data_IF_849819242103
#
_entry.id   IF_849819242103
#
_cell.length_a   1.000
_cell.length_b   1.000
_cell.length_c   1.000
_cell.angle_alpha   90.00
_cell.angle_beta   90.00
_cell.angle_gamma   90.00
#
_symmetry.space_group_name_H-M   'P 1'
#
loop_
_entity.id
_entity.type
_entity.pdbx_description
1 polymer ?
#
# COMPACT_ATOMS: atom_id res chain seq x y z
N UNK A 1 -0.71 22.90 4.49
CA UNK A 1 -0.66 22.52 5.49
C UNK A 1 -2.04 22.74 6.11
N UNK A 2 -1.47 21.85 7.39
CA UNK A 2 -3.13 21.63 8.06
C UNK A 2 -2.91 22.54 9.67
N UNK A 3 -4.13 23.17 10.42
CA UNK A 3 -4.46 23.65 11.39
C UNK A 3 -4.91 22.65 12.44
N UNK A 4 -4.50 21.38 12.05
CA UNK A 4 -5.29 20.58 12.93
C UNK A 4 -4.56 20.25 14.08
N UNK A 5 -4.77 20.47 15.19
CA UNK A 5 -3.78 20.67 16.41
C UNK A 5 -3.38 19.22 17.17
N UNK A 6 -4.25 18.34 16.77
CA UNK A 6 -3.56 16.43 16.94
C UNK A 6 -2.61 16.38 15.94
N UNK A 7 -2.65 16.41 14.40
CA UNK A 7 -1.79 16.43 14.34
C UNK A 7 -0.47 16.83 13.92
N UNK A 8 -0.24 18.27 13.81
CA UNK A 8 0.69 19.07 14.56
C UNK A 8 1.30 18.55 15.42
N UNK A 9 0.71 18.60 16.82
CA UNK A 9 1.50 17.60 17.53
C UNK A 9 2.18 16.71 17.54
N UNK A 10 1.65 15.55 17.57
CA UNK A 10 1.84 14.32 16.90
C UNK A 10 3.60 14.40 15.75
N UNK A 11 3.29 15.37 14.70
CA UNK A 11 4.38 16.08 14.01
C UNK A 11 5.69 16.56 14.97
N UNK A 12 5.00 17.51 15.84
CA UNK A 12 6.11 17.75 16.30
C UNK A 12 7.23 16.78 17.56
N UNK A 13 6.47 15.63 18.58
CA UNK A 13 6.73 14.74 18.78
C UNK A 13 7.85 13.69 17.63
N UNK A 14 7.45 13.30 16.20
CA UNK A 14 7.87 13.15 15.20
C UNK A 14 9.54 13.61 15.16
N UNK A 15 9.06 15.10 14.74
CA UNK A 15 10.55 16.22 14.54
C UNK A 15 11.55 15.59 15.50
N UNK A 16 11.18 15.73 16.41
CA UNK A 16 12.32 15.50 18.11
C UNK A 16 12.70 14.09 18.08
N UNK A 17 11.91 12.80 17.84
CA UNK A 17 12.21 11.73 17.80
C UNK A 17 13.72 11.42 17.06
N UNK A 18 12.54 11.85 15.48
CA UNK A 18 13.57 11.09 14.07
C UNK A 18 14.83 12.40 13.53
N UNK A 19 14.76 13.56 14.17
CA UNK A 19 15.87 14.41 13.88
C UNK A 19 16.17 14.63 12.59
N UNK A 20 14.82 15.18 11.61
CA UNK A 20 15.33 15.07 9.92
C UNK A 20 15.73 16.59 9.70
N UNK A 21 16.79 16.84 8.81
CA UNK A 21 17.04 17.53 8.52
C UNK A 21 16.25 18.93 7.45
N UNK A 22 15.31 17.79 7.08
CA UNK A 22 13.98 18.60 5.77
C UNK A 22 12.40 18.40 6.25
N UNK A 23 11.99 19.39 6.29
CA UNK A 23 10.52 18.25 6.26
C UNK A 23 9.68 18.72 4.92
N UNK A 24 8.66 17.91 4.53
CA UNK A 24 8.17 17.82 3.12
C UNK A 24 6.65 17.83 3.27
N UNK A 25 5.73 18.50 3.07
CA UNK A 25 4.78 17.83 3.12
C UNK A 25 3.92 17.81 1.64
N UNK A 26 2.99 16.28 1.10
CA UNK A 26 2.96 15.77 0.23
C UNK A 26 1.28 16.41 0.31
N UNK A 27 1.66 17.40 -1.05
CA UNK A 27 0.19 17.83 -1.65
C UNK A 27 -0.73 17.02 -2.57
N UNK A 28 0.20 16.09 -2.86
CA UNK A 28 -0.04 15.56 -4.02
C UNK A 28 -0.64 15.81 -5.63
N UNK A 29 -0.07 17.03 -5.99
CA UNK A 29 -0.24 17.44 -6.91
C UNK A 29 1.11 16.66 -8.45
N UNK A 30 0.61 16.66 -9.13
CA UNK A 30 1.40 15.67 -10.10
C UNK A 30 3.03 16.90 -10.30
N UNK A 31 3.00 18.08 -10.20
CA UNK A 31 4.04 18.82 -9.91
C UNK A 31 5.20 18.26 -9.02
N UNK A 32 4.87 18.35 -8.10
CA UNK A 32 5.73 17.71 -6.52
C UNK A 32 5.74 16.40 -7.37
N UNK A 33 5.05 15.35 -7.17
CA UNK A 33 5.31 13.52 -7.54
C UNK A 33 6.31 14.04 -8.70
N UNK A 34 6.24 14.38 -9.73
CA UNK A 34 7.04 14.64 -10.92
C UNK A 34 8.41 15.18 -10.08
N UNK A 35 8.44 15.75 -9.40
CA UNK A 35 9.91 16.56 -9.05
C UNK A 35 10.53 15.55 -8.17
N UNK A 36 9.81 14.41 -7.18
CA UNK A 36 10.09 13.33 -6.76
C UNK A 36 10.29 12.29 -7.18
N UNK A 37 10.12 11.82 -8.10
CA UNK A 37 10.52 10.92 -9.46
C UNK A 37 11.72 11.70 -9.95
N UNK A 38 12.19 12.34 -10.07
CA UNK A 38 13.08 13.00 -10.99
C UNK A 38 14.35 12.59 -9.91
N UNK A 39 14.25 13.55 -8.63
CA UNK A 39 14.86 13.03 -7.32
C UNK A 39 15.31 11.92 -7.17
N UNK A 40 14.11 10.93 -7.40
CA UNK A 40 14.55 9.06 -7.11
C UNK A 40 15.37 8.88 -8.18
N UNK A 41 15.44 9.44 -9.38
CA UNK A 41 16.07 8.53 -10.53
C UNK A 41 17.65 8.97 -9.94
N UNK A 42 17.36 10.74 -9.89
CA UNK A 42 18.69 10.99 -9.67
C UNK A 42 19.49 10.32 -8.49
N UNK A 43 19.08 9.97 -7.57
CA UNK A 43 19.54 9.73 -6.09
C UNK A 43 20.10 7.67 -6.65
N UNK A 44 19.39 6.94 -7.99
CA UNK A 44 19.36 5.68 -8.09
C UNK A 44 18.46 5.23 -7.31
N UNK A 45 17.56 5.72 -6.64
CA UNK A 45 16.13 4.91 -5.95
C UNK A 45 15.72 4.17 -6.77
N UNK A 46 15.15 4.86 -8.07
CA UNK A 46 14.15 4.54 -9.05
C UNK A 46 15.19 4.53 -10.55
N UNK A 47 14.89 3.93 -11.15
CA UNK A 47 15.65 3.56 -12.11
C UNK A 47 14.03 4.22 -13.47
N UNK A 48 14.32 4.95 -14.28
CA UNK A 48 13.27 5.14 -15.38
C UNK A 48 13.43 4.06 -16.25
N UNK A 49 12.28 3.52 -16.56
CA UNK A 49 12.52 2.57 -17.82
C UNK A 49 11.67 3.41 -19.15
N UNK A 50 11.76 2.51 -20.36
CA UNK A 50 11.71 3.28 -21.32
C UNK A 50 10.02 3.29 -21.46
N UNK A 51 10.50 4.90 -22.21
CA UNK A 51 9.14 5.39 -22.11
C UNK A 51 7.96 5.29 -23.14
N UNK A 52 8.59 4.55 -24.18
CA UNK A 52 7.81 4.56 -25.13
C UNK A 52 7.20 2.70 -25.61
N UNK A 53 7.97 2.29 -24.47
CA UNK A 53 6.90 0.86 -24.20
C UNK A 53 6.07 0.78 -23.00
N UNK A 54 7.11 1.51 -21.46
CA UNK A 54 6.33 1.56 -20.36
C UNK A 54 6.30 2.89 -19.82
N UNK A 55 5.42 4.13 -20.79
CA UNK A 55 5.21 5.02 -20.28
C UNK A 55 4.94 5.38 -18.74
N UNK A 56 5.70 6.33 -18.67
CA UNK A 56 6.08 6.59 -16.45
C UNK A 56 6.26 6.02 -16.12
N UNK A 57 6.73 4.49 -16.15
CA UNK A 57 7.31 3.54 -15.42
C UNK A 57 8.56 3.48 -14.90
N UNK A 58 8.39 2.88 -13.67
CA UNK A 58 9.91 2.81 -12.85
C UNK A 58 10.26 1.46 -12.41
N UNK A 59 11.54 1.22 -12.40
CA UNK A 59 11.97 0.11 -11.34
C UNK A 59 12.87 0.94 -10.40
N UNK A 60 12.35 -0.06 -8.79
CA UNK A 60 12.94 -1.12 -7.86
C UNK A 60 13.84 -1.02 -7.23
N UNK A 61 14.77 -1.36 -6.52
CA UNK A 61 15.56 -2.54 -5.82
C UNK A 61 15.63 -2.57 -4.56
N UNK A 62 14.79 -2.91 -3.78
CA UNK A 62 15.36 -3.08 -2.34
C UNK A 62 16.33 -3.98 -1.80
N UNK A 63 16.82 -4.00 -0.88
CA UNK A 63 18.02 -4.70 -0.30
C UNK A 63 17.49 -6.07 -0.31
N UNK A 64 18.63 -6.85 -0.31
CA UNK A 64 18.46 -8.44 -1.02
C UNK A 64 17.77 -9.48 -0.04
N UNK A 65 18.33 -8.03 1.74
CA UNK A 65 17.51 -9.18 2.65
C UNK A 65 16.08 -8.48 3.31
N UNK A 66 15.52 -7.79 1.98
CA UNK A 66 14.46 -7.39 2.21
C UNK A 66 13.41 -7.08 1.22
N UNK A 67 13.16 -8.38 1.02
CA UNK A 67 12.11 -8.66 -0.75
C UNK A 67 10.63 -9.52 -0.09
N UNK A 68 10.56 -9.41 1.44
CA UNK A 68 8.89 -9.87 1.42
C UNK A 68 8.72 -9.62 2.54
N UNK A 69 7.55 -9.68 3.44
CA UNK A 69 6.75 -9.40 4.16
C UNK A 69 7.46 -10.02 5.58
N UNK A 70 7.17 -9.54 6.78
CA UNK A 70 8.10 -10.54 7.54
C UNK A 70 7.17 -10.68 8.84
N UNK A 71 6.39 -12.10 8.49
CA UNK A 71 5.40 -12.47 9.38
C UNK A 71 5.54 -12.46 10.57
N UNK A 72 6.58 -12.85 11.34
CA UNK A 72 7.34 -13.53 12.33
C UNK A 72 7.71 -12.16 13.27
N UNK A 73 7.72 -11.03 12.51
CA UNK A 73 8.17 -9.61 12.92
C UNK A 73 7.30 -8.79 13.26
N UNK A 74 5.78 -9.18 12.64
CA UNK A 74 5.09 -7.99 12.21
C UNK A 74 3.97 -8.70 13.64
N UNK A 75 3.38 -7.48 14.64
CA UNK A 75 2.61 -7.57 16.26
C UNK A 75 1.34 -6.27 15.72
N UNK A 76 0.59 -6.94 16.89
CA UNK A 76 -0.45 -6.72 17.30
C UNK A 76 -0.11 -6.05 18.30
N UNK A 77 0.25 -5.07 19.10
CA UNK A 77 0.49 -4.26 20.33
C UNK A 77 -1.37 -3.55 20.91
N UNK A 78 -2.34 -4.45 20.86
CA UNK A 78 -3.33 -4.40 22.01
C UNK A 78 -3.05 -4.23 23.39
N UNK A 79 -3.69 -3.83 23.58
CA UNK A 79 -3.45 -3.81 25.84
C UNK A 79 -4.08 -5.07 25.94
N UNK A 80 -5.20 -5.53 25.28
CA UNK A 80 -5.23 -6.94 25.59
C UNK A 80 -4.86 -8.00 24.33
N UNK A 81 -3.97 -8.85 24.99
CA UNK A 81 -3.62 -10.15 24.05
C UNK A 81 -4.54 -11.02 23.03
N UNK A 82 -5.52 -10.92 23.91
CA UNK A 82 -7.08 -11.64 23.12
C UNK A 82 -7.40 -10.82 22.27
N UNK A 83 -7.14 -9.41 22.08
CA UNK A 83 -7.46 -8.31 20.84
C UNK A 83 -6.52 -8.82 19.28
N UNK A 84 -5.44 -9.34 20.00
CA UNK A 84 -4.82 -9.52 18.52
C UNK A 84 -5.06 -10.50 18.10
N UNK A 85 -6.10 -11.32 17.89
CA UNK A 85 -7.08 -12.16 17.17
C UNK A 85 -5.67 -13.60 17.18
N UNK A 86 -6.76 -14.48 16.43
CA UNK A 86 -5.82 -16.32 17.12
C UNK A 86 -4.63 -16.03 16.53
N UNK A 87 -4.73 -15.51 14.90
CA UNK A 87 -3.70 -15.91 13.82
C UNK A 87 -2.24 -14.58 13.89
N UNK A 88 -2.56 -13.80 14.66
CA UNK A 88 -1.13 -12.81 14.66
C UNK A 88 -0.15 -12.54 16.11
N UNK A 89 0.87 -12.08 15.92
CA UNK A 89 1.81 -12.12 17.32
C UNK A 89 0.99 -10.72 17.89
N UNK A 90 1.45 -10.88 19.11
CA UNK A 90 0.92 -10.22 19.95
C UNK A 90 2.29 -9.61 20.80
N UNK A 91 2.47 -8.43 21.36
CA UNK A 91 3.33 -8.21 22.04
C UNK A 91 3.07 -6.89 22.93
N UNK A 92 3.17 -6.75 23.72
CA UNK A 92 2.93 -6.03 24.72
C UNK A 92 3.10 -4.31 24.48
N UNK A 93 1.78 -3.41 24.49
CA UNK A 93 2.04 -2.19 23.89
C UNK A 93 3.53 -1.07 24.22
N UNK A 94 3.45 -1.14 25.61
CA UNK A 94 4.83 -0.38 26.17
C UNK A 94 5.95 -0.66 26.05
N UNK A 95 6.35 -2.01 26.35
CA UNK A 95 7.49 -2.87 25.87
C UNK A 95 8.04 -2.51 23.74
N UNK A 96 6.57 -2.71 23.03
CA UNK A 96 6.73 -2.60 22.17
C UNK A 96 7.26 -0.58 21.54
N UNK A 97 6.85 0.24 21.60
CA UNK A 97 6.74 1.36 21.89
C UNK A 97 8.00 2.17 22.45
N UNK A 98 8.59 1.41 23.43
CA UNK A 98 9.97 1.55 24.05
C UNK A 98 11.33 0.82 22.65
N UNK A 99 11.13 -0.33 22.47
CA UNK A 99 12.17 -0.71 21.64
C UNK A 99 11.84 0.31 19.81
N UNK A 100 10.87 0.16 19.64
CA UNK A 100 10.56 1.33 18.10
C UNK A 100 10.84 2.49 18.02
N UNK A 101 10.47 3.04 19.55
CA UNK A 101 10.92 4.37 19.58
C UNK A 101 13.09 4.57 19.51
N UNK A 102 13.18 3.48 20.32
CA UNK A 102 14.66 3.24 19.89
C UNK A 102 15.53 3.33 19.16
N UNK A 103 14.95 1.96 18.33
CA UNK A 103 15.36 2.36 17.00
C UNK A 103 15.00 3.54 16.11
N UNK A 104 13.98 3.62 16.28
CA UNK A 104 13.54 5.08 14.92
C UNK A 104 14.30 6.04 15.58
N UNK A 105 14.90 6.62 16.93
CA UNK A 105 15.46 7.86 17.47
C UNK A 105 16.60 7.80 16.54
N UNK A 106 16.61 9.62 15.91
CA UNK A 106 17.36 10.09 15.17
C UNK A 106 17.98 9.38 13.39
N UNK A 107 16.48 8.50 13.35
CA UNK A 107 16.77 7.82 12.86
C UNK A 107 16.96 8.63 11.09
N UNK A 108 16.16 10.02 11.07
CA UNK A 108 16.24 10.87 9.53
C UNK A 108 17.14 11.64 9.82
N UNK A 109 18.67 11.67 10.64
CA UNK A 109 19.61 12.67 10.53
C UNK A 109 19.80 12.43 9.32
N UNK A 110 20.52 14.05 8.57
CA UNK A 110 21.35 13.93 7.13
C UNK A 110 19.73 13.26 6.32
N UNK A 111 18.60 12.98 6.54
CA UNK A 111 17.38 12.49 5.12
C UNK A 111 16.26 13.61 6.24
N UNK A 112 15.22 13.54 4.78
CA UNK A 112 14.60 14.35 4.12
C UNK A 112 12.95 13.71 4.84
N UNK A 113 12.33 14.12 6.15
CA UNK A 113 10.98 13.54 6.32
C UNK A 113 9.84 14.04 5.23
N UNK A 114 9.30 13.09 4.67
CA UNK A 114 7.99 13.14 3.66
C UNK A 114 6.93 13.15 4.66
N UNK A 115 5.47 14.11 4.89
CA UNK A 115 4.71 13.70 5.11
C UNK A 115 2.99 13.61 4.82
N UNK A 116 2.71 12.12 4.26
CA UNK A 116 1.53 11.98 3.69
C UNK A 116 0.86 11.15 4.24
N UNK A 117 -0.30 12.97 3.92
CA UNK A 117 -1.61 12.48 4.10
C UNK A 117 -2.76 11.68 3.10
N UNK A 118 -3.03 10.63 3.67
CA UNK A 118 -3.40 9.83 3.02
C UNK A 118 -5.08 9.42 3.66
N UNK A 119 -6.27 8.83 2.22
CA UNK A 119 -7.45 8.61 2.40
C UNK A 119 -7.36 7.19 1.66
N UNK A 120 -7.73 6.43 2.64
CA UNK A 120 -8.48 4.81 2.09
C UNK A 120 -10.05 4.63 2.15
N UNK A 121 -10.09 4.68 0.74
CA UNK A 121 -11.52 5.56 0.26
C UNK A 121 -11.69 6.33 -0.48
N UNK A 122 -12.56 6.85 -1.12
CA UNK A 122 -12.47 8.33 -1.62
C UNK A 122 -13.14 9.22 -0.89
N UNK A 123 -11.76 10.55 -1.21
CA UNK A 123 -12.54 11.58 -0.61
C UNK A 123 -13.97 11.89 -0.50
N UNK A 124 -14.22 12.37 0.01
CA UNK A 124 -15.61 12.89 0.82
C UNK A 124 -16.54 12.21 0.79
N UNK A 125 -15.83 10.37 0.82
CA UNK A 125 -16.94 9.49 0.93
C UNK A 125 -17.20 9.56 2.85
N UNK A 126 -18.68 8.96 3.06
CA UNK A 126 -18.53 8.81 4.95
C UNK A 126 -17.84 7.81 4.98
N UNK A 127 -17.28 6.59 4.32
CA UNK A 127 -16.98 5.43 4.74
C UNK A 127 -15.14 5.84 4.11
N UNK A 128 -14.81 6.80 4.06
CA UNK A 128 -13.50 6.82 3.86
C UNK A 128 -12.71 7.02 5.37
N UNK A 129 -11.28 6.67 5.10
CA UNK A 129 -10.42 6.81 6.72
C UNK A 129 -9.60 7.53 6.78
N UNK A 130 -8.89 8.20 7.32
CA UNK A 130 -7.56 8.90 6.24
C UNK A 130 -6.74 8.59 7.40
N UNK A 131 -5.38 8.56 6.75
CA UNK A 131 -4.50 8.44 7.86
C UNK A 131 -2.99 9.72 7.80
N UNK A 132 -2.25 9.27 8.40
CA UNK A 132 -1.21 10.52 8.05
C UNK A 132 0.60 9.80 8.41
N UNK A 133 1.10 9.29 7.17
CA UNK A 133 1.94 8.97 6.75
C UNK A 133 3.74 9.35 6.94
N UNK A 134 4.31 9.69 8.27
CA UNK A 134 5.88 10.29 7.89
C UNK A 134 6.60 9.21 7.31
N UNK A 135 7.42 9.36 6.41
CA UNK A 135 8.75 8.76 5.83
C UNK A 135 10.06 9.00 5.64
N UNK A 136 11.25 8.38 5.36
CA UNK A 136 12.31 9.21 4.83
C UNK A 136 12.73 8.50 3.75
N UNK A 137 11.62 7.73 2.72
CA UNK A 137 11.45 6.99 1.18
C UNK A 137 10.80 7.62 0.38
N UNK A 138 11.63 8.36 -0.70
CA UNK A 138 10.53 8.70 -2.00
C UNK A 138 9.88 7.41 -2.60
N UNK A 139 10.38 6.47 -2.54
CA UNK A 139 9.39 5.00 -3.36
C UNK A 139 8.19 5.07 -2.03
N UNK A 140 7.94 5.42 -1.21
CA UNK A 140 7.33 5.46 0.03
C UNK A 140 6.46 6.51 -0.70
N UNK A 141 6.92 7.71 -0.71
CA UNK A 141 5.73 8.58 -1.38
C UNK A 141 5.03 8.49 -2.47
N UNK A 142 5.61 7.74 -3.32
CA UNK A 142 5.23 7.50 -4.56
C UNK A 142 4.14 6.26 -4.66
N UNK A 143 4.27 4.85 -4.00
CA UNK A 143 3.86 4.11 -3.62
C UNK A 143 2.49 4.14 -3.81
N UNK A 144 2.12 5.18 -2.36
CA UNK A 144 1.32 5.70 -1.16
C UNK A 144 0.17 6.66 -2.11
N UNK A 145 0.95 7.32 -3.35
CA UNK A 145 0.20 7.53 -4.08
C UNK A 145 -0.79 7.46 -5.13
N UNK A 146 -0.05 6.28 -5.71
CA UNK A 146 -0.60 4.82 -6.27
C UNK A 146 -1.81 4.30 -5.77
N UNK A 147 -1.33 3.91 -4.93
CA UNK A 147 -2.26 2.83 -4.33
C UNK A 147 -3.35 4.05 -2.61
N UNK A 148 -3.31 4.87 -2.59
CA UNK A 148 -3.91 5.90 -1.59
C UNK A 148 -4.57 7.16 -2.44
N UNK A 149 -4.96 7.79 -2.30
CA UNK A 149 -5.80 9.14 -2.71
C UNK A 149 -4.88 10.01 -1.39
N UNK A 150 -3.55 10.85 -2.10
CA UNK A 150 -2.98 11.91 -1.08
C UNK A 150 -3.31 13.14 -1.61
N UNK A 151 -2.46 13.79 -0.34
CA UNK A 151 -2.54 15.45 -0.34
C UNK A 151 -3.85 16.55 -0.14
N UNK A 152 -3.65 17.73 -0.06
CA UNK A 152 -4.24 19.00 0.51
C UNK A 152 -5.66 18.47 0.71
N UNK A 153 -6.67 17.58 -0.43
CA UNK A 153 -7.69 17.47 -0.53
C UNK A 153 -8.37 16.27 1.23
N UNK A 154 -7.11 15.72 1.12
CA UNK A 154 -7.06 14.76 2.56
C UNK A 154 -7.22 15.77 3.67
N UNK A 155 -6.43 17.07 4.13
CA UNK A 155 -5.98 17.66 5.13
C UNK A 155 -7.61 18.82 5.25
N UNK A 156 -7.91 18.64 3.72
CA UNK A 156 -9.42 19.31 3.97
C UNK A 156 -10.37 18.92 4.24
N UNK A 157 -10.30 17.07 4.03
CA UNK A 157 -11.39 16.73 4.74
C UNK A 157 -11.43 16.29 6.30
N UNK A 158 -10.20 15.78 6.52
CA UNK A 158 -10.00 15.60 7.98
C UNK A 158 -9.98 17.09 9.02
N UNK A 159 -9.85 18.06 8.52
CA UNK A 159 -10.55 19.77 9.10
C UNK A 159 -9.61 19.22 10.67
N UNK A 160 -10.13 19.62 11.55
CA UNK A 160 -10.03 19.77 13.07
C UNK A 160 -10.01 18.54 13.43
N UNK A 161 -10.72 17.38 12.58
CA UNK A 161 -10.75 15.90 13.30
C UNK A 161 -9.50 14.98 13.78
N UNK A 162 -9.69 14.32 15.13
CA UNK A 162 -8.94 13.60 16.13
C UNK A 162 -8.95 12.38 15.32
N UNK A 163 -10.01 11.76 14.49
CA UNK A 163 -10.24 10.65 14.26
C UNK A 163 -9.28 10.23 13.15
N UNK A 164 -8.36 10.06 12.96
CA UNK A 164 -7.20 9.37 11.68
C UNK A 164 -6.05 8.60 12.50
N UNK A 165 -5.61 7.60 11.34
CA UNK A 165 -4.45 6.91 11.57
C UNK A 165 -3.27 7.30 11.46
N UNK A 166 -2.04 7.44 12.55
CA UNK A 166 -0.83 7.61 12.27
C UNK A 166 -0.19 6.84 11.77
N UNK A 167 0.95 6.83 10.88
CA UNK A 167 1.69 5.73 10.15
C UNK A 167 3.29 6.63 10.70
N UNK A 168 4.27 5.49 11.42
CA UNK A 168 5.83 5.85 11.13
C UNK A 168 6.06 5.31 10.44
N UNK A 169 6.89 5.70 9.48
CA UNK A 169 7.93 4.41 8.82
C UNK A 169 9.44 4.97 8.97
N UNK A 170 10.02 4.21 9.08
CA UNK A 170 11.80 4.94 8.92
C UNK A 170 12.47 3.67 8.02
N UNK A 171 13.60 3.59 7.39
CA UNK A 171 14.38 2.44 6.73
C UNK A 171 15.37 2.52 7.96
N UNK A 172 16.10 3.52 8.59
CA UNK A 172 17.01 3.36 9.39
C UNK A 172 18.05 2.77 8.94
N UNK A 173 18.87 1.56 9.18
CA UNK A 173 20.14 1.06 7.88
C UNK A 173 19.59 -0.25 7.74
N UNK A 174 18.71 -0.63 7.56
CA UNK A 174 17.98 -1.50 6.75
C UNK A 174 18.10 -3.11 7.45
N UNK A 175 18.48 -2.89 9.02
CA UNK A 175 18.58 -4.24 9.68
C UNK A 175 17.76 -4.84 10.09
N UNK A 176 17.62 -5.92 9.49
CA UNK A 176 16.77 -7.46 9.30
C UNK A 176 16.88 -7.82 10.65
N UNK A 177 17.58 -7.76 11.48
CA UNK A 177 17.32 -8.00 13.05
C UNK A 177 16.65 -7.26 13.94
N UNK A 178 16.61 -5.91 13.65
CA UNK A 178 15.97 -4.68 14.12
C UNK A 178 14.40 -4.24 13.13
N UNK A 179 14.39 -5.20 12.06
CA UNK A 179 13.04 -4.77 11.09
C UNK A 179 11.59 -5.24 11.90
N UNK A 180 11.21 -4.81 12.52
CA UNK A 180 9.08 -4.95 13.04
C UNK A 180 8.30 -4.01 12.20
N UNK A 181 7.41 -4.37 12.30
CA UNK A 181 5.67 -3.88 11.72
C UNK A 181 4.90 -4.17 12.83
N UNK A 182 4.48 -2.68 13.52
CA UNK A 182 3.79 -3.03 15.23
C UNK A 182 2.58 -2.30 14.92
N UNK A 183 1.22 -2.38 15.05
CA UNK A 183 -0.01 -2.09 15.01
C UNK A 183 -0.21 -1.89 16.90
N UNK A 184 -0.67 -0.53 16.91
CA UNK A 184 -1.63 0.03 18.26
C UNK A 184 -2.85 0.02 17.93
N UNK A 185 -3.41 -0.77 18.25
CA UNK A 185 -5.09 -0.30 17.19
C UNK A 185 -5.88 0.74 18.15
N UNK A 186 -5.60 0.69 19.66
CA UNK A 186 -6.44 1.22 20.41
C UNK A 186 -5.74 2.65 20.00
N UNK A 187 -4.65 3.00 19.81
CA UNK A 187 -3.73 4.73 19.58
C UNK A 187 -4.11 5.03 18.19
N UNK A 188 -4.40 4.00 17.15
CA UNK A 188 -4.71 4.39 15.77
C UNK A 188 -3.27 4.55 15.40
N UNK A 189 -2.62 3.74 15.80
CA UNK A 189 -0.53 3.98 15.25
C UNK A 189 -0.22 2.68 14.69
N UNK A 190 0.92 3.40 13.25
CA UNK A 190 1.42 1.78 12.56
C UNK A 190 3.28 2.75 13.16
N UNK A 191 3.80 1.31 13.25
CA UNK A 191 5.23 1.78 13.21
C UNK A 191 5.97 0.47 12.43
N UNK A 192 6.29 1.49 11.36
CA UNK A 192 7.56 0.24 10.74
C UNK A 192 8.83 0.51 10.52
N UNK A 193 9.60 0.10 10.82
CA UNK A 193 11.38 0.52 10.66
C UNK A 193 12.19 -0.97 10.40
N UNK A 194 13.20 -0.55 9.35
CA UNK A 194 14.37 -1.42 8.69
C UNK A 194 14.10 -2.30 7.75
N UNK A 195 12.66 -1.55 7.33
CA UNK A 195 12.08 -2.27 5.43
C UNK A 195 11.97 -0.66 4.93
N UNK A 196 12.36 -1.17 3.34
CA UNK A 196 11.94 -0.62 2.22
C UNK A 196 11.01 -1.25 1.42
N UNK A 197 10.52 -2.25 2.26
CA UNK A 197 10.04 -3.19 0.80
C UNK A 197 8.55 -3.03 0.86
N UNK A 198 7.90 -2.40 -0.24
CA UNK A 198 6.31 -2.12 -0.07
C UNK A 198 5.14 -2.99 0.57
N UNK A 199 5.38 -4.03 1.08
CA UNK A 199 4.15 -4.43 1.74
C UNK A 199 4.49 -4.46 2.95
N UNK A 200 5.72 -4.34 3.37
CA UNK A 200 6.12 -3.92 4.41
C UNK A 200 6.16 -2.18 5.19
N UNK A 201 6.75 -1.21 4.09
CA UNK A 201 6.00 -0.16 4.42
C UNK A 201 5.33 0.71 3.94
N UNK A 202 4.25 0.22 2.84
CA UNK A 202 3.17 1.09 2.66
C UNK A 202 2.24 1.08 3.73
N UNK A 203 2.03 1.45 4.37
CA UNK A 203 1.13 1.58 5.76
C UNK A 203 -0.51 1.84 5.50
N UNK A 204 -1.18 2.42 4.57
CA UNK A 204 -2.31 2.61 3.94
C UNK A 204 -2.99 0.94 3.80
N UNK A 205 -2.11 -0.08 3.08
CA UNK A 205 -2.25 -1.14 2.56
C UNK A 205 -2.62 -2.14 3.77
N UNK A 206 -1.91 -3.01 3.80
CA UNK A 206 -2.39 -4.24 5.03
C UNK A 206 -2.50 -4.01 6.26
N UNK A 207 -1.89 -2.76 6.65
CA UNK A 207 -1.44 -2.28 8.08
C UNK A 207 -2.76 -1.40 8.55
N UNK A 208 -3.06 -0.62 7.49
CA UNK A 208 -4.32 0.15 8.01
C UNK A 208 -5.91 -0.75 7.64
N UNK A 209 -6.06 -1.13 5.89
CA UNK A 209 -6.64 -1.45 5.63
C UNK A 209 -7.33 -2.37 6.15
N UNK A 210 -6.33 -3.23 6.37
CA UNK A 210 -6.68 -4.86 6.85
C UNK A 210 -6.61 -4.89 8.49
N UNK A 211 -5.45 -4.18 9.34
CA UNK A 211 -4.84 -5.23 10.45
C UNK A 211 -5.98 -3.86 11.36
N UNK A 212 -5.20 -2.76 11.68
CA UNK A 212 -6.19 -0.96 12.46
C UNK A 212 -7.60 -1.54 11.84
N UNK A 213 -7.87 -1.41 10.95
CA UNK A 213 -9.36 -1.22 10.17
C UNK A 213 -10.09 -2.58 10.66
N UNK A 214 -9.29 -3.74 11.06
CA UNK A 214 -10.49 -4.75 11.43
C UNK A 214 -10.54 -4.72 12.93
N UNK A 215 -10.33 -3.97 13.75
CA UNK A 215 -9.99 -3.87 14.95
C UNK A 215 -11.29 -2.49 15.09
N UNK A 216 -10.74 -1.32 14.15
CA UNK A 216 -11.76 -0.72 13.98
C UNK A 216 -13.30 -1.01 14.16
N UNK A 217 -13.57 -1.64 13.20
CA UNK A 217 -14.97 -2.60 12.39
C UNK A 217 -15.02 -3.46 13.48
N UNK A 218 -14.80 -3.87 14.07
CA UNK A 218 -15.10 -4.68 15.32
C UNK A 218 -16.03 -3.63 16.34
N UNK A 219 -15.27 -2.67 16.66
CA UNK A 219 -15.65 -1.75 17.36
C UNK A 219 -16.55 -0.62 17.36
N UNK A 220 -16.88 -0.68 15.48
CA UNK A 220 -17.78 0.21 15.26
C UNK A 220 -18.81 -0.26 14.22
N UNK A 221 -19.01 -1.43 14.28
CA UNK A 221 -20.20 -2.30 13.33
C UNK A 221 -19.96 -2.69 12.15
N UNK A 222 -18.74 -2.83 11.22
CA UNK A 222 -18.49 -3.15 10.29
C UNK A 222 -17.21 -3.80 10.30
N UNK A 223 -16.85 -3.96 8.75
CA UNK A 223 -15.87 -5.57 8.48
C UNK A 223 -14.85 -4.55 7.76
N UNK A 224 -13.27 -5.08 7.91
CA UNK A 224 -12.33 -5.14 7.10
C UNK A 224 -11.97 -6.43 6.80
N UNK A 225 -12.42 -7.19 5.65
CA UNK A 225 -12.26 -8.02 4.79
C UNK A 225 -11.12 -7.81 3.85
N UNK A 226 -9.98 -9.29 4.01
CA UNK A 226 -8.93 -9.64 2.79
C UNK A 226 -10.05 -10.11 1.36
N UNK A 227 -10.55 -9.64 0.99
CA UNK A 227 -11.66 -10.14 0.08
C UNK A 227 -11.57 -9.15 -1.41
N UNK A 228 -11.79 -9.74 -2.33
CA UNK A 228 -11.95 -8.86 -3.43
C UNK A 228 -13.62 -8.68 -3.68
N UNK A 229 -13.85 -7.48 -4.72
CA UNK A 229 -14.95 -7.04 -5.04
C UNK A 229 -14.71 -7.62 -5.90
N UNK A 230 -16.35 -7.65 -6.92
CA UNK A 230 -16.18 -7.89 -8.82
C UNK A 230 -18.25 -7.76 -9.22
N UNK A 231 -17.84 -7.09 -9.90
CA UNK A 231 -19.48 -6.42 -10.04
C UNK A 231 -19.56 -7.22 -11.55
N UNK A 232 -20.71 -7.65 -11.92
CA UNK A 232 -21.27 -8.98 -12.77
C UNK A 232 -22.41 -8.40 -13.34
N UNK A 233 -23.03 -7.73 -14.56
CA UNK A 233 -23.69 -7.38 -15.09
C UNK A 233 -24.42 -8.75 -16.13
N UNK A 234 -25.66 -8.93 -15.98
CA UNK A 234 -25.81 -9.65 -17.04
C UNK A 234 -26.44 -9.49 -18.36
N UNK A 235 -26.99 -9.79 -19.40
CA UNK A 235 -27.81 -9.24 -20.65
C UNK A 235 -29.29 -8.05 -21.07
N UNK A 236 -29.52 -8.50 -19.93
CA UNK A 236 -30.40 -7.99 -18.77
C UNK A 236 -30.65 -6.64 -18.48
N UNK A 237 -28.98 -6.41 -17.91
CA UNK A 237 -28.55 -5.39 -17.31
C UNK A 237 -28.59 -5.02 -16.18
N UNK A 238 -28.99 -6.31 -15.17
CA UNK A 238 -28.83 -6.77 -13.83
C UNK A 238 -27.50 -6.59 -13.64
N UNK A 239 -27.11 -5.73 -12.33
CA UNK A 239 -25.45 -6.04 -11.91
C UNK A 239 -25.31 -6.70 -10.46
N UNK A 240 -24.91 -7.79 -10.01
CA UNK A 240 -24.70 -8.03 -8.66
C UNK A 240 -23.08 -7.84 -8.48
N UNK A 241 -23.31 -7.63 -7.22
CA UNK A 241 -21.52 -7.60 -6.78
C UNK A 241 -21.45 -8.30 -5.69
N UNK A 242 -20.22 -9.45 -6.20
CA UNK A 242 -19.80 -10.10 -5.59
C UNK A 242 -18.81 -10.13 -4.13
N UNK A 243 -18.09 -10.61 -3.17
CA UNK A 243 -17.07 -10.71 -2.12
C UNK A 243 -17.01 -11.74 -2.03
N UNK A 244 -15.55 -12.21 -2.48
CA UNK A 244 -14.97 -13.08 -1.79
C UNK A 244 -13.65 -13.12 -1.03
N UNK A 245 -13.48 -14.25 -0.41
CA UNK A 245 -12.08 -14.33 0.31
C UNK A 245 -11.62 -15.54 -0.46
N UNK A 246 -10.12 -15.52 -0.36
CA UNK A 246 -9.22 -16.64 -0.86
C UNK A 246 -7.95 -16.46 -0.21
N UNK A 247 -7.40 -17.75 0.15
CA UNK A 247 -6.02 -17.62 0.71
C UNK A 247 -5.13 -17.09 -0.21
N UNK A 248 -3.78 -16.91 0.53
CA UNK A 248 -2.70 -16.44 -0.24
C UNK A 248 -2.54 -17.09 -1.63
N UNK A 249 -1.85 -17.27 -2.57
CA UNK A 249 -1.98 -17.74 -4.23
C UNK A 249 -2.96 -17.96 -4.51
N UNK A 250 -4.41 -18.40 -3.96
CA UNK A 250 -5.10 -18.97 -4.63
C UNK A 250 -6.00 -18.71 -5.96
N UNK A 251 -5.46 -17.47 -6.69
CA UNK A 251 -6.14 -16.77 -7.14
C UNK A 251 -6.99 -15.98 -7.25
N UNK A 252 -7.13 -15.37 -6.30
CA UNK A 252 -7.86 -14.03 -5.64
C UNK A 252 -8.20 -12.74 -6.79
N UNK A 253 -6.90 -11.84 -7.15
CA UNK A 253 -6.72 -11.19 -8.23
C UNK A 253 -6.53 -11.68 -9.64
N UNK A 254 -7.10 -13.06 -9.64
CA UNK A 254 -7.20 -13.53 -10.76
C UNK A 254 -8.77 -13.82 -11.21
N UNK A 255 -9.29 -14.17 -10.31
CA UNK A 255 -10.81 -13.57 -10.08
C UNK A 255 -11.34 -12.32 -10.09
N UNK A 256 -10.57 -11.71 -9.31
CA UNK A 256 -11.25 -10.06 -9.23
C UNK A 256 -11.23 -9.14 -10.64
N UNK A 257 -10.07 -9.89 -11.47
CA UNK A 257 -9.75 -9.35 -12.81
C UNK A 257 -10.35 -10.04 -14.05
N UNK A 258 -10.84 -10.99 -13.95
CA UNK A 258 -11.58 -12.32 -14.46
C UNK A 258 -12.36 -11.31 -15.93
N UNK A 259 -11.85 -11.55 -17.52
CA UNK A 259 -12.29 -11.46 -18.82
C UNK A 259 -12.94 -12.47 -18.63
N UNK A 260 -15.02 -12.58 -18.87
CA UNK A 260 -15.61 -13.82 -18.97
C UNK A 260 -15.30 -14.21 -20.39
N UNK A 261 -15.36 -15.29 -20.46
CA UNK A 261 -14.84 -15.79 -21.74
C UNK A 261 -16.17 -15.48 -23.01
N UNK A 262 -15.31 -15.83 -23.74
CA UNK A 262 -16.51 -15.35 -25.24
C UNK A 262 -18.03 -16.05 -25.12
N UNK A 263 -18.25 -16.93 -24.69
CA UNK A 263 -19.64 -17.15 -25.07
C UNK A 263 -20.70 -17.18 -24.08
N UNK A 264 -19.58 -15.93 -22.84
CA UNK A 264 -20.67 -15.33 -22.13
C UNK A 264 -20.80 -13.43 -22.82
N UNK A 265 -19.42 -12.91 -22.63
CA UNK A 265 -19.28 -11.94 -23.62
C UNK A 265 -19.83 -11.52 -24.91
N UNK A 266 -20.26 -12.41 -25.28
CA UNK A 266 -20.91 -12.32 -27.01
C UNK A 266 -22.58 -12.71 -26.35
N UNK A 267 -23.05 -13.06 -25.35
CA UNK A 267 -24.20 -13.02 -24.88
C UNK A 267 -24.18 -11.74 -23.80
N UNK A 268 -23.46 -10.97 -23.96
CA UNK A 268 -23.66 -9.70 -23.43
C UNK A 268 -23.08 -9.35 -22.16
N UNK A 269 -22.83 -10.18 -21.50
CA UNK A 269 -22.56 -10.45 -20.03
C UNK A 269 -20.96 -9.38 -19.92
N UNK A 270 -21.07 -8.23 -18.87
CA UNK A 270 -20.01 -7.72 -18.39
C UNK A 270 -19.59 -8.38 -16.75
N UNK A 271 -18.04 -8.03 -16.76
CA UNK A 271 -17.80 -8.06 -15.90
C UNK A 271 -16.69 -7.26 -15.12
N UNK A 272 -16.57 -6.31 -13.76
CA UNK A 272 -15.03 -5.45 -13.68
C UNK A 272 -14.81 -5.61 -12.44
N UNK A 273 -13.77 -5.28 -11.90
CA UNK A 273 -13.11 -5.41 -10.71
C UNK A 273 -13.45 -3.60 -10.06
N UNK A 274 -13.69 -4.08 -8.86
CA UNK A 274 -13.94 -2.73 -7.81
C UNK A 274 -12.93 -2.92 -6.88
N UNK A 275 -12.29 -4.20 -6.59
CA UNK A 275 -10.98 -4.23 -5.79
C UNK A 275 -10.67 -5.39 -5.67
N UNK A 276 -9.58 -5.42 -5.74
CA UNK A 276 -9.00 -7.11 -6.00
C UNK A 276 -8.17 -7.63 -4.25
N UNK A 277 -8.06 -6.82 -3.25
CA UNK A 277 -7.27 -7.47 -2.24
C UNK A 277 -8.47 -7.43 -0.95
N UNK A 278 -8.96 -5.83 -0.59
CA UNK A 278 -9.49 -5.40 0.33
C UNK A 278 -10.70 -4.98 0.36
N UNK A 279 -11.91 -5.46 1.07
CA UNK A 279 -13.56 -4.86 1.09
C UNK A 279 -13.62 -4.44 2.27
N UNK A 280 -13.97 -3.19 2.67
CA UNK A 280 -14.15 -2.43 3.44
C UNK A 280 -16.20 -2.56 3.65
N UNK A 281 -16.79 -3.39 4.57
CA UNK A 281 -18.38 -3.89 4.52
C UNK A 281 -19.10 -3.42 5.75
N UNK A 282 -20.26 -2.54 5.46
CA UNK A 282 -21.36 -2.32 6.90
C UNK A 282 -22.60 -2.51 6.11
N UNK A 283 -23.27 -2.67 6.87
CA UNK A 283 -24.91 -2.46 6.62
C UNK A 283 -25.12 -1.02 6.32
N UNK A 284 -26.15 -1.13 5.48
CA UNK A 284 -26.39 0.27 4.46
C UNK A 284 -27.61 0.81 5.17
N UNK A 285 -27.95 2.00 5.41
CA UNK A 285 -29.75 2.22 5.35
C UNK A 285 -30.56 1.18 5.12
N UNK A 286 -30.48 0.65 3.91
CA UNK A 286 -31.62 -0.02 3.27
C UNK A 286 -31.64 -1.32 4.05
N UNK A 287 -30.60 -1.76 4.82
CA UNK A 287 -30.26 -2.78 5.58
C UNK A 287 -29.30 -3.74 4.79
N UNK A 288 -28.99 -3.80 3.20
CA UNK A 288 -28.18 -4.29 2.91
C UNK A 288 -26.93 -4.21 3.07
N UNK A 289 -25.74 -5.43 2.58
CA UNK A 289 -24.77 -5.07 2.35
C UNK A 289 -23.83 -4.27 1.74
N UNK A 290 -23.42 -3.32 2.23
CA UNK A 290 -22.28 -2.44 1.52
C UNK A 290 -21.03 -2.55 1.66
N UNK A 291 -20.43 -2.58 0.03
CA UNK A 291 -19.04 -2.51 0.60
C UNK A 291 -18.36 -1.82 -0.74
N UNK A 292 -17.05 -1.31 -0.13
CA UNK A 292 -16.01 -0.30 -0.64
C UNK A 292 -14.75 -0.79 -1.16
N UNK A 293 -13.93 -0.47 -2.02
CA UNK A 293 -12.50 -0.89 -1.97
C UNK A 293 -11.97 0.21 -1.36
N UNK A 294 -11.29 0.08 -0.32
CA UNK A 294 -10.32 1.39 0.33
C UNK A 294 -9.30 1.67 -0.41
N UNK A 295 -8.52 1.03 -1.11
CA UNK A 295 -7.34 1.54 -1.83
C UNK A 295 -7.91 2.26 -3.62
N UNK A 296 -6.84 2.82 -3.69
CA UNK A 296 -6.97 3.33 -5.31
C UNK A 296 -6.42 2.81 -6.45
N UNK A 297 -5.16 2.29 -6.08
CA UNK A 297 -4.13 1.06 -7.08
C UNK A 297 -4.05 -0.53 -6.57
N UNK A 298 -3.57 -0.81 -7.57
CA UNK A 298 -2.87 -1.96 -7.65
C UNK A 298 -1.65 -2.58 -6.91
N UNK A 299 -1.60 -3.69 -5.93
CA UNK A 299 -0.29 -3.93 -5.84
C UNK A 299 -0.11 -5.56 -5.90
N UNK A 300 0.42 -6.18 -6.98
CA UNK A 300 0.24 -7.54 -7.16
C UNK A 300 1.90 -7.93 -7.20
N UNK A 301 1.81 -9.01 -7.26
CA UNK A 301 2.34 -9.91 -7.26
C UNK A 301 2.87 -10.32 -8.57
N UNK A 302 4.34 -10.14 -9.15
CA UNK A 302 4.47 -9.88 -10.53
C UNK A 302 4.97 -11.51 -11.48
N UNK A 303 5.42 -12.30 -10.93
CA UNK A 303 5.97 -13.77 -10.86
C UNK A 303 4.95 -14.26 -11.77
N UNK A 304 4.82 -15.11 -12.56
CA UNK A 304 3.29 -15.98 -13.01
C UNK A 304 2.67 -15.04 -13.67
N UNK A 305 2.40 -13.87 -13.49
CA UNK A 305 1.57 -13.00 -14.14
C UNK A 305 1.98 -12.63 -16.10
N UNK A 306 1.14 -13.40 -16.42
CA UNK A 306 1.57 -12.51 -18.14
C UNK A 306 0.21 -12.69 -19.07
N UNK A 307 -0.07 -12.82 -20.58
CA UNK A 307 -1.34 -12.43 -20.91
C UNK A 307 -1.98 -13.69 -21.35
N UNK A 308 -1.74 -14.65 -20.63
CA UNK A 308 -2.54 -16.24 -20.93
C UNK A 308 -3.30 -16.26 -19.34
N UNK A 309 -2.59 -16.19 -18.17
CA UNK A 309 -2.89 -16.25 -16.66
C UNK A 309 -3.63 -15.21 -16.21
N UNK A 310 -3.21 -14.00 -16.69
CA UNK A 310 -4.11 -12.71 -16.09
C UNK A 310 -4.15 -11.48 -16.65
N UNK A 311 -4.20 -11.48 -18.53
CA UNK A 311 -4.16 -10.28 -19.19
C UNK A 311 -4.55 -8.87 -18.55
N UNK A 312 -5.64 -8.89 -17.59
CA UNK A 312 -5.77 -7.32 -17.08
C UNK A 312 -5.17 -6.97 -16.08
N UNK A 313 -4.22 -7.97 -15.50
CA UNK A 313 -3.22 -7.28 -14.29
C UNK A 313 -1.73 -7.13 -15.20
N UNK A 314 -1.43 -7.88 -16.21
CA UNK A 314 -0.62 -7.92 -17.14
C UNK A 314 -0.84 -6.41 -17.88
N UNK A 315 -1.91 -5.60 -18.44
CA UNK A 315 -2.25 -4.61 -19.05
C UNK A 315 -2.34 -3.48 -18.34
N UNK A 316 -2.80 -3.62 -16.94
CA UNK A 316 -3.02 -2.65 -15.79
C UNK A 316 -0.96 -2.12 -15.24
N UNK A 317 0.13 -3.20 -15.58
CA UNK A 317 1.20 -2.72 -15.24
C UNK A 317 1.97 -2.17 -16.85
N UNK A 318 1.56 -1.84 -17.52
CA UNK A 318 1.61 -1.17 -18.66
C UNK A 318 2.28 0.37 -18.68
N UNK A 319 1.96 1.06 -17.66
CA UNK A 319 1.35 2.78 -17.75
C UNK A 319 1.86 2.98 -16.19
N UNK A 320 2.47 3.97 -15.95
CA UNK A 320 2.64 4.41 -14.46
C UNK A 320 2.78 3.63 -13.02
N UNK A 321 3.54 2.29 -13.71
CA UNK A 321 3.99 1.62 -12.57
C UNK A 321 5.03 1.44 -11.68
N UNK A 322 5.38 1.45 -10.76
CA UNK A 322 6.65 0.77 -10.23
C UNK A 322 6.93 -0.60 -9.77
N UNK A 323 7.34 -1.14 -10.71
CA UNK A 323 7.76 -2.09 -10.72
C UNK A 323 9.61 -2.32 -9.74
N UNK A 324 9.43 -3.88 -8.86
CA UNK A 324 10.00 -4.21 -7.44
C UNK A 324 11.07 -5.03 -7.76
N UNK A 325 12.14 -5.28 -7.56
CA UNK A 325 12.69 -6.60 -7.29
C UNK A 325 12.37 -7.30 -8.67
N UNK A 326 12.11 -7.25 -9.71
CA UNK A 326 12.16 -8.00 -10.86
C UNK A 326 13.34 -7.50 -11.87
N UNK A 327 13.64 -8.23 -12.91
CA UNK A 327 14.61 -8.36 -13.76
C UNK A 327 14.80 -6.71 -14.69
N UNK A 328 15.66 -6.20 -14.87
CA UNK A 328 15.78 -5.44 -16.02
C UNK A 328 16.83 -5.53 -17.00
N UNK A 329 15.77 -5.47 -18.03
CA UNK A 329 16.42 -5.56 -19.29
C UNK A 329 16.95 -4.49 -19.87
N UNK A 330 17.79 -4.76 -20.15
CA UNK A 330 19.17 -3.69 -20.92
C UNK A 330 18.98 -3.45 -22.34
N UNK A 331 18.94 -4.50 -22.98
CA UNK A 331 18.57 -4.04 -24.45
C UNK A 331 17.73 -3.00 -24.95
N UNK A 332 16.65 -2.99 -23.92
CA UNK A 332 15.70 -2.22 -24.45
C UNK A 332 15.25 -1.59 -23.16
N UNK A 333 15.85 -1.43 -21.98
CA UNK A 333 15.37 -0.36 -20.65
C UNK A 333 14.11 -0.56 -20.38
N UNK A 334 13.37 -2.31 -20.70
CA UNK A 334 12.67 -2.57 -20.01
C UNK A 334 12.43 -3.56 -18.62
N UNK A 335 11.54 -4.27 -18.44
CA UNK A 335 11.86 -5.28 -16.84
C UNK A 335 10.78 -6.84 -17.22
N UNK A 336 11.58 -7.63 -16.82
CA UNK A 336 11.12 -9.13 -16.84
C UNK A 336 10.63 -9.83 -16.17
N UNK A 337 10.16 -11.01 -15.25
CA UNK A 337 9.84 -11.87 -14.08
C UNK A 337 9.66 -12.94 -15.05
N UNK A 338 9.38 -13.93 -13.91
CA UNK A 338 9.35 -15.05 -14.06
C UNK A 338 8.36 -15.73 -14.70
N UNK A 339 7.88 -16.19 -15.27
CA UNK A 339 6.60 -16.69 -15.95
C UNK A 339 5.77 -15.33 -16.93
N UNK A 340 6.80 -14.41 -17.62
CA UNK A 340 6.11 -12.99 -18.01
C UNK A 340 5.71 -13.85 -19.60
N UNK A 341 6.77 -14.31 -20.11
CA UNK A 341 6.89 -15.56 -21.40
C UNK A 341 8.26 -15.93 -21.68
N UNK A 342 8.25 -17.09 -22.57
CA UNK A 342 9.08 -18.02 -23.16
C UNK A 342 10.67 -17.49 -23.25
N UNK A 343 10.88 -15.94 -23.07
CA UNK A 343 11.93 -15.81 -23.93
C UNK A 343 12.95 -14.94 -22.85
N UNK A 344 13.43 -15.25 -21.61
CA UNK A 344 14.03 -14.07 -20.69
C UNK A 344 15.87 -13.51 -21.52
N UNK A 345 15.40 -12.28 -20.73
CA UNK A 345 16.60 -11.46 -21.82
C UNK A 345 17.70 -12.21 -21.25
N UNK A 346 18.46 -11.75 -22.29
CA UNK A 346 20.02 -12.39 -22.06
C UNK A 346 20.63 -11.16 -21.21
N UNK A 347 20.72 -10.27 -21.84
CA UNK A 347 21.55 -9.00 -21.41
C UNK A 347 20.98 -8.14 -20.20
N UNK A 348 20.68 -8.25 -19.12
CA UNK A 348 19.70 -8.06 -17.54
C UNK A 348 20.42 -8.17 -16.57
N UNK A 349 20.16 -6.92 -15.54
CA UNK A 349 20.22 -7.17 -14.40
C UNK A 349 19.27 -7.86 -13.55
N UNK A 350 19.42 -9.00 -12.43
CA UNK A 350 18.49 -9.56 -11.80
C UNK A 350 18.13 -8.23 -10.66
N UNK A 351 17.47 -9.15 -9.65
CA UNK A 351 16.25 -8.42 -8.80
C UNK A 351 17.79 -8.18 -7.54
N UNK A 352 18.63 -8.70 -7.99
CA UNK A 352 19.54 -8.63 -6.48
C UNK A 352 20.80 -7.25 -7.03
N UNK A 353 20.35 -7.20 -8.32
CA UNK A 353 21.59 -6.22 -8.82
C UNK A 353 22.83 -6.96 -9.54
N UNK A 354 22.73 -7.87 -9.64
CA UNK A 354 23.94 -8.82 -10.64
C UNK A 354 23.71 -8.95 -12.09
#
# INVERSE_FOLDING_TARGET
>A
MTNNKSVLAWLDEMKELLTPDKIVWIDGSEEQLGTLRAQACSTGELIKLNEEKLPGCYLHRTAVNDVARVEDRTFICSRKEEDAGPTNNWKEPQEAYKMLFDIARGSYKGRTMYIIPYSMGPIGSPLAQIGIEVTDSIYVVLNMAIMTRVGSAVLAQLGDSEDWVKGLHSRCDIDAEKRYICHFPEDNYIISVNSGYGGNVLLGKKCFALRIASYLGKNHEWMAEHMLILGIENPQGEVKYISAAFPSACGKTNLAMLIPPEGYTSRGYKVWCVGDDIAWMRKGPDGRLWAINPENGFFGVAPGTNAKSNPNALASTRKGTIFTNVVHNLDDNTVWWEGLDKNPPTNAVDWKGN
#
